data_IF_505712798422
#
_entry.id   IF_505712798422
#
_cell.length_a   1.000
_cell.length_b   1.000
_cell.length_c   1.000
_cell.angle_alpha   90.00
_cell.angle_beta   90.00
_cell.angle_gamma   90.00
#
_symmetry.space_group_name_H-M   'P 1'
#
loop_
_entity.id
_entity.type
_entity.pdbx_description
1 polymer ?
#
# COMPACT_ATOMS: atom_id res chain seq x y z
N UNK A 1 21.88 7.00 -13.06
CA UNK A 1 22.27 6.99 -11.97
C UNK A 1 22.28 8.52 -10.79
N UNK A 2 21.29 8.93 -10.37
CA UNK A 2 20.96 9.88 -9.73
C UNK A 2 21.79 10.42 -8.32
N UNK A 3 22.88 11.38 -8.09
CA UNK A 3 23.71 11.07 -6.92
C UNK A 3 23.50 12.51 -6.09
N UNK A 4 22.59 12.99 -4.94
CA UNK A 4 22.36 14.02 -4.93
C UNK A 4 22.80 14.59 -3.05
N UNK A 5 22.85 14.99 -2.78
CA UNK A 5 23.36 15.52 -0.67
C UNK A 5 22.06 16.36 -0.75
N UNK A 6 21.86 16.75 0.22
CA UNK A 6 21.12 17.24 1.18
C UNK A 6 19.80 17.59 0.35
N UNK A 7 18.96 16.24 -0.34
CA UNK A 7 18.07 16.10 -1.01
C UNK A 7 16.71 16.12 -0.47
N UNK A 8 15.84 16.94 -0.65
CA UNK A 8 14.19 17.28 -0.02
C UNK A 8 13.67 16.17 -0.25
N UNK A 9 13.00 14.99 0.28
CA UNK A 9 12.13 14.33 0.28
C UNK A 9 10.66 14.46 -0.15
N UNK A 10 10.38 15.64 -0.03
CA UNK A 10 8.99 16.65 -0.24
C UNK A 10 8.02 15.57 -0.93
N UNK A 11 8.23 15.37 -2.55
CA UNK A 11 8.20 14.84 -3.43
C UNK A 11 8.08 13.06 -3.46
N UNK A 12 9.05 12.53 -2.52
CA UNK A 12 9.38 11.18 -2.29
C UNK A 12 8.33 10.75 -1.26
N UNK A 13 7.06 11.59 -0.56
CA UNK A 13 6.01 11.12 0.64
C UNK A 13 4.81 11.88 0.32
N UNK A 14 3.89 10.93 -0.10
CA UNK A 14 2.62 11.58 -0.02
C UNK A 14 2.09 12.08 0.71
N UNK A 15 2.28 12.03 2.36
CA UNK A 15 1.85 13.14 3.19
C UNK A 15 2.35 14.48 3.18
N UNK A 16 3.24 14.99 2.10
CA UNK A 16 4.21 16.29 1.80
C UNK A 16 4.77 16.69 3.20
N UNK A 17 5.20 15.84 4.05
CA UNK A 17 6.41 16.07 4.79
C UNK A 17 7.59 16.72 4.29
N UNK A 18 7.68 18.12 4.59
CA UNK A 18 9.02 18.71 4.17
C UNK A 18 9.91 18.11 5.33
N UNK A 19 11.16 17.17 4.67
CA UNK A 19 12.09 16.43 4.98
C UNK A 19 13.39 16.26 4.35
N UNK A 20 14.67 15.78 4.52
CA UNK A 20 15.60 15.81 3.73
C UNK A 20 16.90 14.95 3.90
N UNK A 21 17.06 14.28 3.10
CA UNK A 21 18.12 13.39 3.54
C UNK A 21 19.67 13.65 3.40
N UNK A 22 20.43 13.29 3.64
CA UNK A 22 22.01 13.40 3.68
C UNK A 22 22.19 13.22 2.23
N UNK A 23 22.10 12.44 1.59
CA UNK A 23 22.26 11.93 0.10
C UNK A 23 21.33 10.84 -0.31
N UNK A 24 20.36 11.08 -1.55
CA UNK A 24 19.60 10.34 -2.48
C UNK A 24 20.31 9.51 -3.73
N UNK A 25 19.78 8.79 -4.06
CA UNK A 25 20.75 7.52 -4.78
C UNK A 25 19.28 7.47 -5.51
N UNK A 26 19.39 7.31 -6.93
CA UNK A 26 18.39 6.91 -7.64
C UNK A 26 19.13 6.14 -8.92
N UNK A 27 18.81 5.28 -9.14
CA UNK A 27 19.31 4.19 -10.03
C UNK A 27 18.07 3.92 -11.18
N UNK A 28 17.97 3.86 -12.61
CA UNK A 28 17.36 3.16 -13.55
C UNK A 28 18.16 1.99 -14.09
N UNK A 29 18.96 1.56 -13.68
CA UNK A 29 19.32 -0.03 -14.34
C UNK A 29 19.68 -1.05 -13.60
N UNK A 30 20.05 -2.27 -13.65
CA UNK A 30 20.61 -3.14 -12.72
C UNK A 30 22.25 -2.83 -12.50
N UNK A 31 22.62 -2.46 -13.23
CA UNK A 31 24.44 -2.11 -13.46
C UNK A 31 24.11 -0.69 -12.61
N UNK A 32 23.30 -0.04 -12.17
CA UNK A 32 23.35 1.01 -11.31
C UNK A 32 22.65 0.70 -10.05
N UNK A 33 21.86 -0.40 -9.90
CA UNK A 33 21.66 -0.97 -8.61
C UNK A 33 22.81 -1.72 -8.10
N UNK A 34 23.41 -2.18 -8.56
CA UNK A 34 24.67 -2.89 -8.15
C UNK A 34 25.69 -2.22 -7.98
N UNK A 35 26.35 -0.73 -8.17
CA UNK A 35 26.90 0.69 -8.11
C UNK A 35 26.33 1.56 -6.55
N UNK A 36 24.62 1.63 -6.69
CA UNK A 36 24.29 1.70 -5.35
C UNK A 36 24.64 1.40 -4.54
N UNK A 37 24.15 -0.95 -4.69
CA UNK A 37 24.97 -1.78 -3.59
C UNK A 37 26.03 -1.54 -3.15
N UNK A 38 27.20 -1.26 -4.10
CA UNK A 38 28.36 -1.00 -3.77
C UNK A 38 28.76 -0.13 -2.75
N UNK A 39 28.25 1.34 -2.92
CA UNK A 39 28.27 3.06 -2.06
C UNK A 39 27.69 2.09 -0.94
N UNK A 40 26.12 1.83 -0.43
CA UNK A 40 26.03 1.10 0.42
C UNK A 40 27.13 0.14 1.47
N UNK A 41 28.00 -0.47 0.90
CA UNK A 41 28.77 -1.09 1.50
C UNK A 41 29.85 -0.55 1.99
N UNK A 42 30.52 0.12 1.29
CA UNK A 42 31.67 1.10 1.37
C UNK A 42 31.86 2.08 2.22
N UNK A 43 30.22 2.86 2.32
CA UNK A 43 30.33 3.79 3.14
C UNK A 43 29.75 3.96 4.62
N UNK A 44 29.17 2.76 4.58
CA UNK A 44 28.45 1.96 6.31
C UNK A 44 27.24 2.94 6.46
N UNK A 45 26.99 3.99 5.76
CA UNK A 45 25.91 5.08 6.58
C UNK A 45 24.36 4.00 6.51
N UNK A 46 23.91 4.67 7.52
CA UNK A 46 22.75 4.38 7.26
C UNK A 46 21.82 4.64 6.39
N UNK A 47 20.77 4.04 5.81
CA UNK A 47 20.22 3.60 4.29
C UNK A 47 18.50 3.83 4.75
N UNK A 48 17.94 4.05 4.00
CA UNK A 48 16.25 3.74 3.42
C UNK A 48 16.09 3.81 2.52
N UNK A 49 15.42 2.66 2.21
CA UNK A 49 14.86 2.09 0.46
C UNK A 49 13.86 2.58 0.28
N UNK A 50 12.88 3.42 -0.55
CA UNK A 50 11.62 3.72 -0.59
C UNK A 50 11.32 3.54 -1.73
N UNK A 51 10.23 3.38 -2.07
CA UNK A 51 9.36 3.72 -3.75
C UNK A 51 8.74 4.72 -3.73
N UNK A 52 7.22 4.92 -4.41
CA UNK A 52 6.53 6.13 -4.92
C UNK A 52 6.41 7.04 -3.32
N UNK A 53 7.04 6.69 -1.85
CA UNK A 53 6.13 7.11 -0.66
C UNK A 53 4.86 7.23 -0.25
N UNK A 54 3.93 6.18 -0.70
CA UNK A 54 2.60 6.13 -0.28
C UNK A 54 2.45 5.43 0.65
N UNK A 55 3.72 4.82 1.48
CA UNK A 55 3.23 4.36 3.00
C UNK A 55 4.48 4.93 4.04
N UNK A 56 4.84 5.78 3.84
CA UNK A 56 5.95 6.34 4.74
C UNK A 56 5.50 8.01 5.24
N UNK A 57 5.78 8.12 6.41
CA UNK A 57 5.85 9.07 7.52
C UNK A 57 6.90 9.13 7.60
N UNK A 58 7.76 10.33 7.30
CA UNK A 58 8.84 10.94 7.63
C UNK A 58 8.91 12.13 9.22
N UNK A 59 9.32 11.85 10.56
CA UNK A 59 9.41 13.01 11.12
C UNK A 59 10.16 13.39 11.75
N UNK A 60 11.49 13.26 10.89
CA UNK A 60 12.85 14.42 10.75
C UNK A 60 13.66 14.26 9.90
N UNK A 61 14.46 14.81 9.54
CA UNK A 61 15.74 14.52 8.45
C UNK A 61 16.07 13.35 8.61
N UNK A 62 15.99 12.22 7.25
CA UNK A 62 17.30 11.76 7.77
C UNK A 62 18.49 11.97 7.26
N UNK A 63 19.45 11.10 8.30
CA UNK A 63 20.50 11.48 8.41
C UNK A 63 21.59 10.35 7.57
N UNK A 64 21.08 10.16 6.38
CA UNK A 64 21.56 8.80 5.86
C UNK A 64 21.23 8.83 4.56
N UNK A 65 21.53 7.70 3.90
CA UNK A 65 21.57 7.32 2.08
C UNK A 65 19.68 7.28 2.00
N UNK A 66 18.91 8.47 1.56
CA UNK A 66 18.05 7.55 0.69
C UNK A 66 17.73 6.63 -0.58
N UNK A 67 17.47 5.63 -0.66
CA UNK A 67 17.83 5.26 -2.23
C UNK A 67 16.34 4.49 -2.76
N UNK A 68 15.94 4.70 -4.36
CA UNK A 68 15.08 4.95 -4.62
C UNK A 68 15.21 4.27 -6.66
N UNK A 69 14.20 3.40 -6.77
CA UNK A 69 14.37 2.73 -8.08
C UNK A 69 13.57 3.86 -8.88
N UNK A 70 14.41 3.84 -10.21
CA UNK A 70 13.94 4.52 -11.42
C UNK A 70 13.36 3.50 -12.78
N UNK A 71 13.34 2.55 -12.35
CA UNK A 71 13.68 1.14 -13.43
C UNK A 71 12.33 1.38 -14.24
N UNK A 72 12.41 1.31 -15.31
CA UNK A 72 10.98 1.70 -15.77
C UNK A 72 11.02 0.45 -17.33
N UNK A 73 10.34 0.03 -17.71
CA UNK A 73 9.40 -1.00 -18.79
C UNK A 73 8.84 -1.99 -18.17
N UNK A 74 7.60 -2.36 -18.85
CA UNK A 74 6.56 -3.33 -19.30
C UNK A 74 7.00 -4.10 -20.29
N UNK A 75 7.25 -5.59 -20.26
CA UNK A 75 7.40 -6.75 -20.82
C UNK A 75 6.56 -7.90 -21.01
N UNK A 76 5.71 -7.57 -21.60
CA UNK A 76 4.68 -9.45 -21.96
C UNK A 76 5.14 -10.24 -22.77
N UNK A 77 5.29 -11.56 -22.08
CA UNK A 77 5.52 -12.83 -22.54
C UNK A 77 4.33 -13.63 -22.13
N UNK A 78 3.52 -13.99 -23.27
CA UNK A 78 2.15 -15.08 -23.20
C UNK A 78 1.03 -14.29 -22.36
N UNK A 79 1.34 -14.64 -20.63
CA UNK A 79 0.24 -14.25 -19.24
C UNK A 79 0.66 -13.69 -18.60
N UNK A 80 2.62 -13.44 -18.49
CA UNK A 80 3.52 -13.12 -18.07
C UNK A 80 4.00 -11.58 -18.47
N UNK A 81 3.90 -10.90 -17.38
CA UNK A 81 4.35 -9.40 -17.03
C UNK A 81 5.25 -9.04 -16.11
N UNK A 82 6.46 -8.80 -17.07
CA UNK A 82 7.69 -7.99 -16.40
C UNK A 82 7.45 -6.48 -16.01
N UNK A 83 7.64 -6.02 -15.26
CA UNK A 83 7.29 -4.44 -14.60
C UNK A 83 8.77 -4.28 -13.99
N UNK A 84 9.75 -3.23 -14.04
CA UNK A 84 10.85 -2.32 -13.37
C UNK A 84 9.99 -1.90 -12.61
N UNK A 85 10.98 -1.62 -11.14
CA UNK A 85 10.71 -1.58 -10.01
C UNK A 85 10.45 -0.20 -9.93
N UNK A 86 10.38 0.91 -10.53
CA UNK A 86 9.78 1.92 -10.53
C UNK A 86 8.61 2.22 -11.33
N UNK A 87 7.79 1.39 -11.98
CA UNK A 87 6.88 1.32 -12.34
C UNK A 87 6.02 2.08 -11.29
N UNK A 88 4.87 2.68 -12.12
CA UNK A 88 3.66 3.10 -11.28
C UNK A 88 2.37 1.75 -11.31
N UNK A 89 2.92 1.51 -9.87
CA UNK A 89 1.56 -0.19 -9.82
C UNK A 89 -0.10 0.16 -10.55
N UNK A 90 -0.37 1.29 -10.51
CA UNK A 90 -1.89 1.40 -11.70
C UNK A 90 -1.92 1.52 -12.63
N UNK A 91 -0.66 2.06 -13.49
CA UNK A 91 -0.43 1.95 -14.92
C UNK A 91 -0.37 0.27 -15.18
N UNK A 92 0.54 -0.50 -14.12
CA UNK A 92 0.65 -1.67 -15.01
C UNK A 92 -0.85 -2.62 -14.68
N UNK A 93 -1.50 -2.64 -13.85
CA UNK A 93 -3.00 -2.82 -14.04
C UNK A 93 -3.54 -2.40 -15.18
N UNK A 94 -3.36 -0.88 -15.45
CA UNK A 94 -3.89 -0.24 -16.70
C UNK A 94 -3.44 -1.20 -18.11
N UNK A 95 -2.52 -1.38 -18.19
CA UNK A 95 -1.50 -1.93 -19.03
C UNK A 95 -1.99 -3.77 -19.15
N UNK A 96 -2.12 -4.32 -18.10
CA UNK A 96 -2.32 -5.45 -17.94
C UNK A 96 -3.94 -5.85 -18.61
N UNK A 97 -4.79 -5.01 -18.50
CA UNK A 97 -6.25 -5.18 -19.04
C UNK A 97 -5.76 -4.63 -20.64
N UNK A 98 -5.25 -3.66 -21.07
CA UNK A 98 -4.86 -3.61 -22.46
C UNK A 98 -4.79 -4.14 -23.38
N UNK A 99 -3.69 -5.35 -22.50
CA UNK A 99 -3.37 -6.73 -22.87
C UNK A 99 -4.08 -8.04 -23.15
N UNK A 100 -5.72 -7.72 -22.48
CA UNK A 100 -6.46 -8.58 -21.99
C UNK A 100 -5.85 -9.97 -20.97
N UNK A 101 -4.95 -9.07 -20.02
CA UNK A 101 -4.18 -9.75 -18.91
C UNK A 101 -5.07 -9.56 -17.45
N UNK A 102 -5.54 -10.31 -16.95
CA UNK A 102 -6.91 -10.26 -15.73
C UNK A 102 -6.35 -10.65 -14.47
N UNK A 103 -6.75 -10.28 -13.54
CA UNK A 103 -6.56 -10.55 -11.92
C UNK A 103 -6.15 -9.09 -11.15
N UNK A 104 -5.98 -7.98 -11.56
CA UNK A 104 -5.06 -7.41 -10.90
C UNK A 104 -6.54 -6.28 -10.59
N UNK A 105 -7.81 -5.82 -11.30
CA UNK A 105 -8.55 -4.63 -11.40
C UNK A 105 -9.04 -4.95 -10.22
N UNK A 106 -9.01 -5.49 -8.68
CA UNK A 106 -9.26 -4.65 -7.64
C UNK A 106 -7.84 -4.09 -6.84
N UNK A 107 -7.52 -4.11 -7.64
CA UNK A 107 -5.73 -3.43 -6.74
C UNK A 107 -5.27 -2.19 -7.72
N UNK A 108 -6.92 -1.73 -8.61
CA UNK A 108 -6.49 -0.45 -9.05
C UNK A 108 -6.61 0.65 -7.80
N UNK A 109 -5.83 2.00 -8.45
CA UNK A 109 -5.55 3.04 -7.85
C UNK A 109 -4.87 2.57 -6.42
N UNK A 110 -4.06 1.78 -5.97
CA UNK A 110 -3.04 1.63 -5.14
C UNK A 110 -2.07 2.33 -5.37
N UNK A 111 -1.62 3.73 -4.82
CA UNK A 111 -0.27 4.36 -5.04
C UNK A 111 0.94 3.97 -4.84
N UNK A 112 2.02 4.25 -5.24
CA UNK A 112 3.04 3.22 -4.99
C UNK A 112 3.82 2.56 -6.58
N UNK A 113 4.56 2.03 -6.44
CA UNK A 113 5.56 1.53 -7.31
C UNK A 113 5.49 0.11 -7.00
N UNK A 114 5.83 -0.10 -8.50
CA UNK A 114 6.11 -1.83 -8.49
C UNK A 114 6.98 -2.84 -7.80
N UNK A 115 8.07 -2.44 -7.57
CA UNK A 115 8.87 -2.83 -6.18
C UNK A 115 8.26 -3.00 -4.81
N UNK A 116 7.83 -1.32 -4.40
CA UNK A 116 7.05 -1.29 -3.75
C UNK A 116 5.39 -2.00 -3.03
N UNK A 117 4.77 -2.82 -4.31
CA UNK A 117 3.85 -3.65 -4.28
C UNK A 117 4.23 -5.17 -3.58
N UNK A 118 5.50 -5.15 -4.02
CA UNK A 118 5.95 -6.83 -4.25
C UNK A 118 6.83 -6.93 -2.15
N UNK A 119 7.52 -5.98 -1.49
CA UNK A 119 7.25 -5.05 -0.35
C UNK A 119 6.51 -5.58 0.55
N UNK A 120 5.25 -4.71 0.23
CA UNK A 120 3.90 -4.60 1.14
C UNK A 120 3.07 -6.10 0.86
N UNK A 121 3.27 -6.67 -0.03
CA UNK A 121 2.07 -6.90 -0.43
C UNK A 121 0.56 -6.93 -0.65
N UNK A 122 0.90 -5.86 -1.19
CA UNK A 122 -0.56 -4.84 -1.39
C UNK A 122 -1.78 -5.62 -1.82
N UNK A 123 -2.98 -4.85 -1.11
CA UNK A 123 -4.27 -5.67 -1.36
C UNK A 123 -5.44 -4.74 -1.06
N UNK A 124 -6.48 -5.38 -1.71
CA UNK A 124 -7.76 -4.26 -2.14
C UNK A 124 -9.01 -4.99 -2.29
N UNK A 125 -10.24 -5.17 -1.52
CA UNK A 125 -11.24 -5.76 -2.35
C UNK A 125 -11.09 -6.99 -2.11
N UNK A 126 -10.76 -7.71 -1.20
CA UNK A 126 -10.30 -9.41 -1.42
C UNK A 126 -9.21 -9.88 -2.15
N UNK A 127 -8.31 -8.80 -2.85
CA UNK A 127 -7.12 -9.45 -3.68
C UNK A 127 -5.92 -9.14 -2.99
N UNK A 128 -4.83 -9.98 -3.36
CA UNK A 128 -3.62 -9.24 -2.74
C UNK A 128 -2.85 -9.74 -3.92
N UNK A 129 -1.82 -8.78 -4.02
CA UNK A 129 -0.88 -9.05 -5.32
C UNK A 129 0.16 -10.38 -5.32
N UNK A 130 0.73 -10.96 -4.18
CA UNK A 130 1.11 -12.37 -4.24
C UNK A 130 0.39 -13.44 -4.90
N UNK A 131 -0.92 -12.94 -5.12
CA UNK A 131 -1.68 -14.25 -5.92
C UNK A 131 -1.57 -13.83 -7.19
N UNK A 132 -1.05 -12.63 -7.65
CA UNK A 132 0.12 -12.57 -9.05
C UNK A 132 1.34 -12.81 -9.24
N UNK A 133 2.01 -11.86 -8.41
CA UNK A 133 3.28 -12.10 -8.29
C UNK A 133 4.47 -13.89 -8.46
N UNK A 134 5.16 -13.45 -9.37
CA UNK A 134 5.68 -15.15 -10.15
C UNK A 134 7.21 -15.33 -9.17
N UNK A 135 7.89 -14.26 -9.31
CA UNK A 135 9.38 -14.14 -9.01
C UNK A 135 9.52 -12.08 -8.86
N UNK A 136 10.89 -12.15 -8.31
CA UNK A 136 11.32 -11.19 -7.86
C UNK A 136 12.79 -10.86 -8.37
N UNK A 137 12.68 -9.78 -9.35
CA UNK A 137 14.50 -9.47 -9.63
C UNK A 137 15.13 -8.74 -8.89
N UNK A 138 16.05 -8.54 -8.29
CA UNK A 138 16.79 -7.82 -7.09
C UNK A 138 18.33 -7.65 -7.08
N UNK A 139 18.71 -6.90 -6.87
CA UNK A 139 20.00 -7.02 -6.95
C UNK A 139 20.70 -6.95 -4.93
N UNK A 140 21.67 -7.80 -4.66
CA UNK A 140 21.50 -8.24 -3.12
C UNK A 140 22.89 -7.01 -2.42
N UNK A 141 22.26 -6.46 -1.60
CA UNK A 141 23.19 -5.33 -1.36
C UNK A 141 24.76 -5.93 -0.49
N UNK A 142 24.02 -7.13 -0.07
CA UNK A 142 25.85 -7.51 0.36
C UNK A 142 26.60 -7.63 -0.68
N UNK A 143 26.46 -8.76 -1.22
CA UNK A 143 27.13 -8.65 -2.44
C UNK A 143 27.27 -8.64 -3.52
N UNK A 144 26.26 -7.70 -4.03
CA UNK A 144 26.16 -7.11 -5.43
C UNK A 144 25.74 -7.71 -6.86
N UNK A 145 25.44 -9.05 -5.86
CA UNK A 145 24.92 -10.15 -7.19
C UNK A 145 23.44 -10.05 -7.33
N UNK A 146 23.08 -9.98 -8.48
CA UNK A 146 21.69 -10.42 -9.18
C UNK A 146 21.24 -11.89 -8.36
N UNK A 147 19.80 -11.86 -7.63
CA UNK A 147 19.06 -12.53 -7.84
C UNK A 147 17.70 -12.49 -8.44
N UNK A 148 17.03 -13.93 -8.55
CA UNK A 148 15.49 -14.00 -8.80
C UNK A 148 15.18 -15.01 -7.66
N UNK A 149 14.38 -14.32 -6.88
CA UNK A 149 13.68 -14.78 -5.95
C UNK A 149 11.77 -15.30 -6.54
N UNK A 150 11.84 -16.55 -5.96
CA UNK A 150 10.11 -16.96 -6.10
C UNK A 150 9.65 -16.90 -5.18
N UNK A 151 8.62 -16.29 -5.59
CA UNK A 151 7.29 -15.80 -4.88
C UNK A 151 6.88 -16.68 -3.61
N UNK A 152 7.68 -17.99 -3.90
CA UNK A 152 7.30 -18.93 -2.65
C UNK A 152 7.50 -18.47 -1.57
N UNK A 153 9.11 -18.13 -1.61
CA UNK A 153 10.11 -17.89 -0.18
C UNK A 153 9.82 -16.33 -0.17
N UNK A 154 9.26 -15.63 -0.57
CA UNK A 154 8.68 -14.55 0.06
C UNK A 154 7.82 -14.76 1.34
N UNK A 155 7.26 -15.44 1.60
CA UNK A 155 6.46 -15.72 3.17
C UNK A 155 5.01 -14.98 2.87
N UNK A 156 4.68 -14.16 1.78
CA UNK A 156 3.50 -13.57 2.19
C UNK A 156 2.34 -13.89 3.23
N UNK A 157 1.69 -12.80 4.00
CA UNK A 157 1.09 -12.82 4.68
C UNK A 157 0.14 -11.62 4.23
N UNK A 158 -0.78 -11.43 5.04
CA UNK A 158 -1.48 -9.71 5.51
C UNK A 158 -0.76 -8.58 5.47
N UNK A 159 -0.39 -7.87 4.68
CA UNK A 159 0.74 -6.86 4.47
C UNK A 159 1.82 -6.94 5.06
N UNK A 160 2.10 -8.11 4.61
CA UNK A 160 3.38 -8.82 5.37
C UNK A 160 4.34 -9.56 4.06
N UNK A 161 5.60 -9.72 4.77
CA UNK A 161 6.59 -9.96 3.43
C UNK A 161 7.70 -10.62 4.07
N UNK A 162 8.98 -11.45 3.83
CA UNK A 162 9.99 -11.38 4.11
C UNK A 162 10.88 -10.08 3.94
N UNK A 163 10.61 -9.27 3.11
CA UNK A 163 11.24 -8.07 3.14
C UNK A 163 11.07 -7.40 3.68
N UNK A 164 9.96 -7.34 4.54
CA UNK A 164 9.41 -6.22 5.39
C UNK A 164 10.34 -6.80 6.73
N UNK A 165 10.52 -7.87 7.26
CA UNK A 165 11.09 -9.24 8.44
C UNK A 165 12.45 -9.27 7.85
N UNK A 166 12.99 -10.31 7.71
CA UNK A 166 14.35 -11.31 7.65
C UNK A 166 15.33 -10.77 6.20
N UNK A 167 14.14 -10.22 5.48
CA UNK A 167 15.33 -9.79 4.19
C UNK A 167 15.08 -8.31 4.01
N UNK A 168 14.71 -7.33 5.13
CA UNK A 168 14.79 -5.75 5.65
C UNK A 168 15.44 -5.25 5.12
N UNK A 169 16.01 -4.32 4.45
CA UNK A 169 16.98 -3.74 3.76
C UNK A 169 18.72 -4.43 3.27
N UNK A 170 17.48 -5.59 2.70
CA UNK A 170 18.40 -6.73 2.03
C UNK A 170 18.79 -6.30 0.24
N UNK A 171 17.75 -6.03 0.11
CA UNK A 171 17.40 -6.07 -1.64
C UNK A 171 17.50 -4.84 -2.26
N UNK A 172 17.69 -4.71 -3.22
CA UNK A 172 17.76 -3.56 -4.38
C UNK A 172 16.84 -4.21 -5.43
N UNK A 173 15.47 -3.99 -5.05
CA UNK A 173 14.69 -4.70 -6.53
C UNK A 173 14.35 -3.72 -7.50
N UNK A 174 14.58 -4.70 -8.75
CA UNK A 174 14.73 -4.19 -10.18
C UNK A 174 13.57 -4.39 -10.67
N UNK A 175 12.97 -5.58 -10.61
CA UNK A 175 11.75 -5.73 -11.49
C UNK A 175 11.18 -6.74 -10.68
N UNK A 176 9.73 -6.98 -11.06
CA UNK A 176 8.42 -7.76 -10.78
C UNK A 176 8.20 -8.62 -11.87
N UNK A 177 8.16 -9.83 -11.78
CA UNK A 177 7.45 -11.05 -12.85
C UNK A 177 5.87 -10.82 -11.95
N UNK A 178 4.63 -10.67 -12.83
CA UNK A 178 3.46 -11.07 -12.27
C UNK A 178 2.92 -11.89 -13.03
N UNK A 179 2.25 -13.28 -13.11
CA UNK A 179 1.33 -14.13 -14.08
C UNK A 179 -0.02 -13.50 -13.35
N UNK A 180 -0.15 -13.86 -14.86
CA UNK A 180 -2.07 -13.29 -14.63
C UNK A 180 -3.08 -13.82 -15.84
N UNK A 181 -4.33 -14.24 -15.89
CA UNK A 181 -5.16 -15.15 -16.47
C UNK A 181 -5.48 -14.23 -17.84
N UNK A 182 -5.73 -15.35 -18.40
CA UNK A 182 -6.25 -14.67 -19.74
C UNK A 182 -7.78 -14.76 -20.13
N UNK A 183 -8.42 -15.46 -18.93
CA UNK A 183 -9.84 -15.68 -18.63
C UNK A 183 -10.78 -14.77 -17.36
N UNK A 184 -11.10 -13.67 -17.53
CA UNK A 184 -11.82 -12.80 -17.10
C UNK A 184 -12.54 -13.56 -15.54
N UNK A 185 -12.12 -13.32 -14.52
CA UNK A 185 -13.08 -14.66 -13.14
C UNK A 185 -13.23 -12.66 -12.41
N UNK A 186 -14.18 -12.53 -12.06
CA UNK A 186 -14.48 -11.21 -11.08
C UNK A 186 -14.68 -11.17 -9.52
N UNK A 187 -14.11 -10.91 -8.61
CA UNK A 187 -13.86 -10.36 -7.28
C UNK A 187 -14.78 -9.81 -6.68
N UNK A 188 -15.61 -9.85 -6.35
CA UNK A 188 -16.91 -9.36 -6.11
C UNK A 188 -17.50 -9.51 -4.60
N UNK A 189 -16.48 -10.38 -4.01
CA UNK A 189 -17.22 -10.95 -2.27
C UNK A 189 -16.78 -9.75 -1.70
N UNK A 190 -15.86 -9.29 -1.79
CA UNK A 190 -15.79 -8.53 -0.65
C UNK A 190 -16.43 -6.91 -0.59
N UNK A 191 -16.84 -6.98 1.26
CA UNK A 191 -17.48 -5.49 1.09
C UNK A 191 -18.76 -5.45 0.23
N UNK A 192 -19.32 -4.19 -0.01
CA UNK A 192 -20.39 -3.65 -0.65
C UNK A 192 -19.89 -3.41 -2.28
N UNK A 193 -18.82 -4.25 -3.00
CA UNK A 193 -18.33 -4.44 -3.98
C UNK A 193 -19.46 -5.07 -5.20
N UNK A 194 -19.60 -5.90 -5.45
CA UNK A 194 -21.21 -5.90 -5.54
C UNK A 194 -22.20 -5.30 -6.16
N UNK A 195 -23.03 -4.72 -4.53
CA UNK A 195 -23.86 -3.61 -4.62
C UNK A 195 -23.54 -2.65 -5.48
N UNK A 196 -22.24 -1.90 -5.41
CA UNK A 196 -22.05 -0.82 -5.88
C UNK A 196 -21.81 -1.19 -7.35
N UNK A 197 -21.84 -2.22 -7.71
CA UNK A 197 -21.57 -2.72 -9.12
C UNK A 197 -23.06 -2.20 -10.19
N UNK A 198 -23.71 -3.46 -8.85
CA UNK A 198 -25.75 -3.23 -9.53
C UNK A 198 -26.03 -1.80 -9.14
N UNK A 199 -25.99 -0.99 -8.10
CA UNK A 199 -26.34 0.54 -7.91
C UNK A 199 -25.76 1.68 -8.94
N UNK A 200 -24.72 1.36 -9.53
CA UNK A 200 -24.18 2.67 -9.83
C UNK A 200 -25.27 3.75 -10.56
N UNK A 201 -25.00 4.48 -9.31
CA UNK A 201 -26.08 5.63 -10.14
C UNK A 201 -25.98 6.93 -11.02
N UNK A 202 -25.36 6.42 -11.70
CA UNK A 202 -25.34 7.31 -13.17
C UNK A 202 -26.10 6.92 -13.87
N UNK A 203 -26.93 8.07 -14.94
CA UNK A 203 -27.47 7.83 -15.84
C UNK A 203 -27.17 7.10 -17.26
N UNK A 204 -25.83 7.02 -17.06
CA UNK A 204 -25.40 6.16 -18.69
C UNK A 204 -25.13 4.39 -17.57
N UNK A 205 -25.12 4.27 -16.07
CA UNK A 205 -25.20 2.61 -15.78
C UNK A 205 -26.52 2.44 -15.45
N UNK A 206 -27.59 2.81 -15.45
CA UNK A 206 -28.99 2.06 -15.71
C UNK A 206 -29.60 1.21 -16.20
N UNK A 207 -28.81 0.82 -17.17
CA UNK A 207 -28.50 -1.01 -17.61
C UNK A 207 -28.08 -1.93 -17.77
N UNK A 208 -26.86 -1.98 -16.68
CA UNK A 208 -25.51 -2.35 -16.45
C UNK A 208 -26.24 -3.10 -15.20
N UNK A 209 -26.52 -4.75 -16.21
CA UNK A 209 -26.82 -5.73 -15.43
C UNK A 209 -25.57 -6.61 -15.27
N UNK A 210 -24.83 -6.82 -14.18
CA UNK A 210 -24.20 -7.57 -13.91
C UNK A 210 -24.54 -9.01 -14.82
N UNK A 211 -24.22 -9.19 -16.36
CA UNK A 211 -24.32 -10.38 -16.78
C UNK A 211 -23.65 -11.15 -16.44
N UNK A 212 -23.47 -12.98 -16.59
CA UNK A 212 -22.45 -13.59 -16.61
C UNK A 212 -20.91 -13.41 -16.41
N UNK A 213 -20.53 -12.26 -17.39
CA UNK A 213 -19.20 -11.46 -17.57
C UNK A 213 -18.98 -9.83 -17.71
N UNK A 214 -19.57 -9.55 -16.28
CA UNK A 214 -18.56 -8.05 -15.87
C UNK A 214 -17.85 -7.81 -16.85
N UNK A 215 -17.57 -6.86 -17.70
CA UNK A 215 -15.74 -6.52 -18.17
C UNK A 215 -15.07 -6.13 -17.64
N UNK A 216 -14.07 -6.77 -17.56
CA UNK A 216 -12.63 -6.14 -16.12
C UNK A 216 -12.62 -4.88 -16.28
N UNK A 217 -12.60 -4.03 -17.20
CA UNK A 217 -12.87 -2.37 -17.11
C UNK A 217 -14.03 -2.23 -16.58
N UNK A 218 -14.69 -3.07 -16.33
CA UNK A 218 -16.23 -1.76 -15.66
C UNK A 218 -16.17 -1.99 -13.72
N UNK A 219 -15.13 -3.23 -13.75
CA UNK A 219 -14.67 -3.82 -12.10
C UNK A 219 -13.43 -2.54 -11.61
N UNK A 220 -12.62 -2.66 -12.74
CA UNK A 220 -11.50 -1.20 -12.68
C UNK A 220 -12.33 -0.14 -12.15
N UNK A 221 -13.18 0.18 -13.10
CA UNK A 221 -14.06 1.63 -13.07
C UNK A 221 -14.59 2.03 -11.71
N UNK A 222 -15.26 0.60 -11.44
CA UNK A 222 -16.14 0.64 -10.18
C UNK A 222 -15.19 0.79 -9.08
N UNK A 223 -13.94 0.37 -8.87
CA UNK A 223 -13.23 0.32 -8.10
C UNK A 223 -12.32 1.86 -8.04
N UNK A 224 -12.24 1.97 -8.81
CA UNK A 224 -11.45 3.72 -8.93
C UNK A 224 -12.57 4.47 -8.74
N UNK A 225 -13.83 4.91 -8.83
CA UNK A 225 -14.85 5.07 -8.16
C UNK A 225 -15.18 5.34 -6.67
N UNK A 226 -15.61 4.06 -6.45
CA UNK A 226 -15.64 3.68 -4.92
C UNK A 226 -14.07 4.61 -4.43
N UNK A 227 -13.29 4.12 -4.85
CA UNK A 227 -12.27 4.78 -4.27
C UNK A 227 -11.61 6.23 -3.75
N UNK A 228 -12.28 6.86 -5.02
CA UNK A 228 -12.13 7.94 -4.85
C UNK A 228 -13.18 9.00 -4.58
N UNK A 229 -14.40 8.22 -4.39
CA UNK A 229 -15.36 8.64 -3.09
C UNK A 229 -15.10 8.42 -1.36
N UNK A 230 -14.39 7.70 -1.27
CA UNK A 230 -13.85 7.83 0.10
C UNK A 230 -12.47 8.00 0.68
N UNK A 231 -11.57 7.79 -0.26
CA UNK A 231 -10.32 8.31 -0.35
C UNK A 231 -9.65 9.43 -0.58
N UNK A 232 -8.68 10.53 0.11
CA UNK A 232 -8.33 11.61 -0.20
C UNK A 232 -7.51 11.58 -1.59
N UNK A 233 -7.48 12.33 -2.45
CA UNK A 233 -5.98 12.26 -3.40
C UNK A 233 -5.15 13.06 -2.59
N UNK A 234 -3.88 12.34 -2.30
CA UNK A 234 -2.44 12.61 -1.32
C UNK A 234 -2.12 13.58 -2.37
N UNK A 235 -2.41 14.51 -3.21
CA UNK A 235 -1.91 15.69 -3.73
C UNK A 235 -2.59 16.66 -3.48
N UNK A 236 -4.03 16.48 -3.05
CA UNK A 236 -4.97 17.54 -2.77
C UNK A 236 -4.57 18.16 -1.21
N UNK A 237 -4.48 16.61 -0.33
CA UNK A 237 -4.91 16.41 0.69
C UNK A 237 -3.54 15.32 1.35
N UNK A 238 -2.38 15.46 1.59
CA UNK A 238 -1.76 14.58 2.29
C UNK A 238 -1.81 13.50 3.17
N UNK A 239 -1.49 12.44 2.25
CA UNK A 239 -1.96 10.93 3.52
C UNK A 239 -0.68 10.29 2.77
N UNK A 240 -1.07 8.55 3.32
CA UNK A 240 -0.05 7.41 3.32
C UNK A 240 -1.24 6.15 3.02
N UNK A 241 -2.35 6.47 2.86
CA UNK A 241 -3.83 6.09 2.46
C UNK A 241 -4.14 5.20 3.71
N UNK A 242 -4.51 3.81 4.03
CA UNK A 242 -4.87 3.18 5.76
C UNK A 242 -3.97 2.86 6.78
N UNK A 243 -3.61 4.06 7.50
CA UNK A 243 -2.95 4.10 8.34
C UNK A 243 -2.47 3.41 9.47
N UNK A 244 -3.46 2.14 9.69
CA UNK A 244 -3.67 1.44 10.67
C UNK A 244 -3.98 0.38 9.95
N UNK A 245 -3.21 -0.78 10.21
CA UNK A 245 -3.89 -1.93 9.80
C UNK A 245 -5.52 -2.71 10.99
N UNK A 246 -5.75 -3.53 10.37
CA UNK A 246 -7.47 -4.50 11.11
C UNK A 246 -6.17 -5.18 11.98
N UNK A 247 -7.02 -4.80 13.40
CA UNK A 247 -6.75 -6.03 13.87
C UNK A 247 -7.18 -7.09 14.10
N UNK A 248 -6.33 -8.60 14.18
CA UNK A 248 -7.52 -9.86 13.90
C UNK A 248 -6.97 -9.61 15.96
N UNK A 249 -8.17 -10.25 15.67
CA UNK A 249 -8.41 -10.65 17.83
C UNK A 249 -9.11 -12.24 17.95
N UNK A 250 -9.05 -12.75 19.38
CA UNK A 250 -9.54 -13.98 19.39
C UNK A 250 -11.11 -14.19 19.44
N UNK A 251 -11.77 -15.07 18.95
CA UNK A 251 -13.08 -14.82 18.37
C UNK A 251 -14.15 -14.49 19.77
N UNK A 252 -14.35 -15.12 20.72
CA UNK A 252 -13.75 -15.02 22.19
C UNK A 252 -14.31 -13.32 22.56
N UNK A 253 -12.72 -12.80 22.25
CA UNK A 253 -12.80 -11.03 22.37
C UNK A 253 -14.26 -10.30 21.35
N UNK A 254 -14.25 -10.37 20.29
CA UNK A 254 -15.34 -10.22 19.57
C UNK A 254 -16.53 -10.19 19.91
N UNK A 255 -16.90 -11.78 20.30
CA UNK A 255 -18.10 -12.02 20.94
C UNK A 255 -18.61 -10.77 22.29
N UNK A 256 -17.82 -10.81 22.77
CA UNK A 256 -17.65 -10.26 24.19
C UNK A 256 -18.18 -8.80 24.06
N UNK A 257 -17.24 -8.10 22.52
CA UNK A 257 -17.61 -6.82 22.00
C UNK A 257 -18.86 -6.60 21.32
N UNK A 258 -19.59 -7.72 20.46
CA UNK A 258 -20.55 -7.63 19.71
C UNK A 258 -21.93 -7.47 20.35
N UNK A 259 -21.78 -8.07 21.60
CA UNK A 259 -22.53 -8.12 22.92
C UNK A 259 -23.24 -6.60 23.05
N UNK A 260 -22.03 -6.05 23.14
CA UNK A 260 -21.98 -4.45 23.30
C UNK A 260 -22.47 -3.55 21.92
N UNK A 261 -21.83 -3.90 21.27
CA UNK A 261 -21.93 -3.07 19.59
C UNK A 261 -22.27 -4.44 18.17
N UNK A 262 -23.93 -4.53 18.75
CA UNK A 262 -24.39 -5.76 17.68
C UNK A 262 -24.47 -5.68 16.39
N UNK A 263 -24.02 -4.21 15.54
CA UNK A 263 -23.55 -3.88 14.24
C UNK A 263 -22.50 -3.78 13.93
N UNK A 264 -21.24 -3.96 14.67
CA UNK A 264 -19.77 -3.75 14.73
C UNK A 264 -19.62 -4.93 13.55
N UNK A 265 -19.17 -4.28 12.24
CA UNK A 265 -18.91 -5.08 10.89
C UNK A 265 -17.32 -6.07 11.62
N UNK A 266 -17.15 -7.04 10.95
CA UNK A 266 -16.08 -7.83 11.00
C UNK A 266 -15.79 -8.91 9.44
N UNK A 267 -14.67 -9.72 9.82
CA UNK A 267 -14.14 -10.38 8.74
C UNK A 267 -13.67 -11.41 9.31
N UNK A 268 -14.42 -12.63 8.89
CA UNK A 268 -13.83 -14.20 9.09
C UNK A 268 -12.50 -14.75 8.89
N UNK A 269 -11.09 -14.88 9.62
CA UNK A 269 -9.94 -15.22 9.76
C UNK A 269 -9.73 -16.68 9.61
N UNK A 270 -9.99 -17.57 10.55
CA UNK A 270 -9.99 -18.75 10.75
C UNK A 270 -11.05 -19.18 12.31
N UNK A 271 -11.43 -20.10 12.41
CA UNK A 271 -12.31 -20.93 13.11
C UNK A 271 -11.98 -20.00 14.50
N UNK A 272 -10.64 -19.66 14.97
CA UNK A 272 -10.30 -18.89 16.43
C UNK A 272 -10.13 -17.69 16.14
N UNK A 273 -10.06 -16.86 15.06
CA UNK A 273 -9.37 -15.58 14.76
C UNK A 273 -10.78 -14.58 14.01
N UNK A 274 -11.06 -13.45 14.08
CA UNK A 274 -11.62 -12.46 13.42
C UNK A 274 -11.07 -10.83 13.28
N UNK A 275 -11.06 -10.43 12.34
CA UNK A 275 -10.53 -9.05 11.53
C UNK A 275 -11.49 -8.37 11.94
N UNK A 276 -11.03 -7.44 12.56
CA UNK A 276 -12.23 -5.91 12.86
C UNK A 276 -11.35 -4.65 12.38
N UNK A 277 -12.29 -4.25 11.37
CA UNK A 277 -12.07 -2.79 10.98
C UNK A 277 -11.96 -1.53 11.48
N UNK A 278 -10.59 -1.42 11.86
CA UNK A 278 -9.78 -0.12 12.76
C UNK A 278 -10.31 1.08 12.45
N UNK A 279 -11.29 0.99 11.05
CA UNK A 279 -11.69 2.60 10.83
C UNK A 279 -13.03 2.39 11.58
N UNK A 280 -13.90 1.29 11.78
CA UNK A 280 -14.88 1.63 12.55
C UNK A 280 -14.79 1.84 13.99
N UNK A 281 -13.74 1.17 14.35
CA UNK A 281 -13.26 1.28 16.11
C UNK A 281 -12.90 2.74 16.05
N UNK A 282 -11.67 3.36 15.61
CA UNK A 282 -11.62 4.87 15.17
C UNK A 282 -12.87 5.98 14.91
N UNK A 283 -13.89 5.62 14.19
CA UNK A 283 -15.17 6.30 13.91
C UNK A 283 -15.94 6.64 15.28
N UNK A 284 -16.27 5.32 15.85
CA UNK A 284 -16.49 5.42 16.78
C UNK A 284 -16.04 5.62 18.10
N UNK A 285 -14.68 6.05 17.88
CA UNK A 285 -14.14 7.20 19.25
C UNK A 285 -14.18 8.31 18.58
N UNK A 286 -15.10 8.53 17.64
CA UNK A 286 -15.29 10.35 17.36
C UNK A 286 -14.45 10.73 16.52
N UNK A 287 -13.12 10.05 15.92
CA UNK A 287 -12.27 10.98 15.97
C UNK A 287 -12.62 11.37 14.05
N UNK A 288 -13.06 10.55 13.34
CA UNK A 288 -13.82 10.87 12.28
C UNK A 288 -13.86 12.53 11.92
N UNK A 289 -13.26 13.30 10.62
CA UNK A 289 -13.52 14.45 10.55
C UNK A 289 -12.53 15.34 11.50
N UNK A 290 -12.24 14.60 12.73
CA UNK A 290 -11.75 15.43 13.84
C UNK A 290 -10.10 15.98 13.42
N UNK A 291 -9.66 16.51 14.16
CA UNK A 291 -8.08 17.24 13.85
C UNK A 291 -7.41 17.36 15.23
N UNK A 292 -5.91 17.24 15.53
CA UNK A 292 -4.70 18.01 16.33
C UNK A 292 -3.63 18.66 15.71
N UNK A 293 -4.30 20.37 15.88
CA UNK A 293 -3.24 21.14 14.82
C UNK A 293 -3.25 20.81 13.40
N UNK A 294 -2.74 20.57 12.49
CA UNK A 294 -2.15 20.28 11.62
C UNK A 294 -2.56 18.99 11.14
N UNK A 295 -2.94 18.01 11.78
CA UNK A 295 -3.18 17.29 11.49
C UNK A 295 -4.50 16.31 11.87
N UNK A 296 -5.14 15.65 10.97
CA UNK A 296 -6.43 15.13 10.94
C UNK A 296 -6.83 13.73 10.96
N UNK A 297 -8.45 13.57 10.58
CA UNK A 297 -8.55 12.20 10.37
C UNK A 297 -9.50 12.58 8.79
N UNK A 298 -9.63 11.89 8.28
CA UNK A 298 -10.39 12.16 7.03
C UNK A 298 -11.87 11.68 7.33
N UNK A 299 -12.66 13.31 6.78
CA UNK A 299 -13.95 13.35 6.95
C UNK A 299 -14.91 12.27 6.57
N UNK A 300 -14.40 11.18 5.55
CA UNK A 300 -15.17 9.99 4.85
C UNK A 300 -14.60 8.73 5.52
N UNK A 301 -13.40 8.62 5.66
CA UNK A 301 -12.52 7.20 6.07
C UNK A 301 -11.43 7.46 7.56
N UNK A 302 -12.15 7.09 8.17
CA UNK A 302 -11.43 7.30 9.49
C UNK A 302 -10.27 6.44 9.91
N UNK A 303 -9.65 5.35 8.87
CA UNK A 303 -8.57 5.11 8.65
C UNK A 303 -7.37 6.06 8.38
N UNK A 304 -7.64 6.94 7.54
CA UNK A 304 -7.17 7.47 7.17
C UNK A 304 -6.50 9.41 7.31
N UNK A 305 -5.23 8.89 8.07
CA UNK A 305 -4.99 10.37 8.75
C UNK A 305 -3.91 11.04 7.43
N UNK A 306 -4.58 12.40 7.84
CA UNK A 306 -4.27 13.80 6.92
C UNK A 306 -3.75 14.70 7.25
N UNK A 307 -2.52 15.31 6.08
CA UNK A 307 -2.02 16.52 6.41
C UNK A 307 -2.85 17.85 5.74
N UNK A 308 -3.42 18.48 6.69
CA UNK A 308 -4.41 19.54 6.41
C UNK A 308 -3.61 21.02 6.28
N UNK A 309 -1.99 20.73 5.90
CA UNK A 309 -1.78 21.57 5.42
C UNK A 309 -0.36 22.15 6.36
N UNK A 310 0.96 22.20 6.34
CA UNK A 310 1.63 22.59 7.01
C UNK A 310 2.06 21.56 8.19
N UNK A 311 1.83 20.35 8.32
CA UNK A 311 1.81 19.46 9.23
C UNK A 311 3.11 18.53 9.53
N UNK A 312 3.93 18.26 10.33
CA UNK A 312 4.99 18.10 10.68
C UNK A 312 4.64 16.71 11.16
N UNK A 313 5.50 15.80 10.34
CA UNK A 313 5.50 14.07 10.68
C UNK A 313 4.94 14.29 12.34
N UNK A 314 5.75 15.06 13.26
CA UNK A 314 5.38 13.99 15.08
C UNK A 314 4.29 14.62 15.40
N UNK A 315 3.41 15.82 14.35
CA UNK A 315 2.04 15.99 14.58
C UNK A 315 0.73 14.88 14.15
N UNK A 316 1.77 14.00 13.02
CA UNK A 316 0.83 13.14 12.56
C UNK A 316 1.51 11.45 13.67
N UNK A 317 2.01 11.53 14.44
CA UNK A 317 2.54 10.93 15.19
C UNK A 317 1.71 10.57 16.60
N UNK A 318 1.37 12.05 16.69
CA UNK A 318 0.68 12.64 18.10
C UNK A 318 -0.85 12.39 18.02
N UNK A 319 -1.41 12.16 17.09
CA UNK A 319 -2.68 11.88 16.60
C UNK A 319 -2.91 10.77 16.67
N UNK A 320 -1.54 9.87 16.08
CA UNK A 320 -1.65 8.72 16.12
C UNK A 320 -2.04 8.00 17.38
N UNK A 321 -0.97 8.82 18.18
CA UNK A 321 -0.81 7.81 19.57
C UNK A 321 -2.38 7.86 20.53
N UNK A 322 -2.81 9.26 20.10
CA UNK A 322 -4.05 9.62 20.59
C UNK A 322 -5.09 8.58 20.25
N UNK A 323 -5.51 8.48 18.99
CA UNK A 323 -6.31 7.31 18.40
C UNK A 323 -5.85 6.07 19.05
N UNK A 324 -4.64 5.78 19.00
CA UNK A 324 -4.10 4.52 19.74
C UNK A 324 -4.71 4.59 20.89
N UNK A 325 -4.81 5.05 22.23
CA UNK A 325 -5.33 5.21 23.49
C UNK A 325 -6.56 5.21 23.35
N UNK A 326 -7.02 6.05 22.54
CA UNK A 326 -8.72 6.02 22.63
C UNK A 326 -9.42 4.93 22.42
N UNK A 327 -9.22 3.84 21.25
CA UNK A 327 -9.12 2.70 20.60
C UNK A 327 -8.90 1.64 21.59
N UNK A 328 -7.68 1.86 22.53
CA UNK A 328 -7.12 0.68 23.14
C UNK A 328 -8.66 0.76 25.04
N UNK A 329 -8.50 2.34 24.99
CA UNK A 329 -9.38 2.17 26.52
C UNK A 329 -10.51 1.89 26.36
N UNK A 330 -11.23 2.49 25.14
CA UNK A 330 -12.76 1.92 24.63
C UNK A 330 -12.80 0.11 24.18
N UNK A 331 -12.24 0.00 23.31
CA UNK A 331 -12.59 -1.94 22.99
C UNK A 331 -11.24 -2.68 23.65
N UNK A 332 -10.71 -2.24 24.75
CA UNK A 332 -9.55 -3.17 25.13
C UNK A 332 -8.79 -3.86 23.66
N UNK A 333 -8.26 -3.34 22.99
CA UNK A 333 -8.31 -3.31 21.50
C UNK A 333 -6.69 -2.86 21.07
N UNK A 334 -5.37 -2.89 20.83
CA UNK A 334 -4.18 -2.56 20.15
C UNK A 334 -4.52 -2.31 18.71
N UNK A 335 -4.36 -0.97 18.41
CA UNK A 335 -3.89 -1.03 17.09
C UNK A 335 -2.84 -0.56 16.38
N UNK A 336 -2.06 -0.77 15.31
CA UNK A 336 -0.58 0.00 14.98
C UNK A 336 -0.17 0.27 13.71
N UNK A 337 0.34 1.14 13.61
CA UNK A 337 0.39 1.75 11.59
C UNK A 337 0.71 0.30 10.92
N UNK A 338 0.33 0.63 9.55
CA UNK A 338 0.51 -0.02 8.64
C UNK A 338 1.42 0.99 7.82
N UNK A 339 1.84 2.17 8.12
CA UNK A 339 2.52 3.03 7.77
C UNK A 339 4.10 3.11 8.18
N UNK A 340 4.89 2.86 7.73
CA UNK A 340 6.27 3.18 8.24
C UNK A 340 6.79 4.86 8.74
N UNK A 341 6.81 4.72 9.79
CA UNK A 341 7.16 5.92 10.60
C UNK A 341 8.93 5.93 10.88
N UNK A 342 9.66 6.83 10.06
CA UNK A 342 11.36 7.12 9.75
C UNK A 342 11.25 8.64 10.78
#
# INVERSE_FOLDING_TARGET
>A
MRDIKDYSLKAHNTFGIEAKCARFLEYSSVEEAQEVARILRETGSPYLIIGGGSNLLLTRDFEGIVVHSAILGMWIEDDRMTCGSGEVWDEVVEASLMAGLYGAENLSMIPGDVGASAVQNIGAYGVEVKDLIREIHAVEIATGQERVIDARDCQYAYRQSRFKNEWKDRFLITSVTYQFSKTFVPHLDYGNLRENLVLGSGPKMKNFSLGPDPSAKFLREAVMRIRGEKLPDPKVEGNAGSFFMNPIVEREKYEALAATYPTMPHYEVDEGHVKIPAGWMIDQCGWKGKSLGHAGVHDKQALVLVNLGGASGQEIVVLCRAIQKNVKEKFGIDIYPEVNII
#
